data_IF_549498535831
#
_entry.id   IF_549498535831
#
_cell.length_a   1.000
_cell.length_b   1.000
_cell.length_c   1.000
_cell.angle_alpha   90.00
_cell.angle_beta   90.00
_cell.angle_gamma   90.00
#
_symmetry.space_group_name_H-M   'P 1'
#
loop_
_entity.id
_entity.type
_entity.pdbx_description
1 polymer ?
2 non-polymer ?
3 non-polymer ?
#
# COMPACT_ATOMS: atom_id res chain seq x y z
N UNK A 1 -19.72 12.83 -16.54
CA UNK A 1 -19.72 12.45 -17.98
C UNK A 1 -20.34 11.06 -18.18
N UNK A 2 -20.64 10.73 -19.43
CA UNK A 2 -21.23 9.44 -19.80
C UNK A 2 -20.19 8.35 -19.63
N UNK A 3 -18.94 8.77 -19.70
CA UNK A 3 -17.78 7.90 -19.53
C UNK A 3 -17.10 8.42 -18.26
N UNK A 4 -17.19 7.65 -17.17
CA UNK A 4 -16.59 8.06 -15.90
C UNK A 4 -15.08 7.87 -15.94
N UNK A 5 -14.33 8.79 -15.33
CA UNK A 5 -12.86 8.71 -15.30
C UNK A 5 -12.40 8.19 -13.92
N UNK A 6 -11.92 6.95 -13.90
CA UNK A 6 -11.49 6.30 -12.67
C UNK A 6 -9.98 6.21 -12.46
N UNK A 7 -9.54 6.57 -11.26
CA UNK A 7 -8.15 6.45 -10.90
C UNK A 7 -8.22 5.30 -9.91
N UNK A 8 -7.57 4.18 -10.20
CA UNK A 8 -7.65 3.05 -9.30
C UNK A 8 -6.35 2.71 -8.62
N UNK A 9 -6.42 2.60 -7.29
CA UNK A 9 -5.28 2.23 -6.49
C UNK A 9 -5.53 0.78 -6.08
N UNK A 10 -5.19 -0.16 -6.95
CA UNK A 10 -5.37 -1.58 -6.68
C UNK A 10 -4.18 -2.08 -5.89
N UNK A 11 -4.27 -1.97 -4.57
CA UNK A 11 -3.18 -2.39 -3.70
C UNK A 11 -3.37 -3.75 -3.07
N UNK A 12 -2.30 -4.23 -2.44
CA UNK A 12 -2.33 -5.53 -1.80
C UNK A 12 -3.08 -5.53 -0.47
N UNK A 13 -3.21 -4.36 0.15
CA UNK A 13 -3.92 -4.23 1.41
C UNK A 13 -5.29 -3.61 1.22
N UNK A 14 -5.32 -2.40 0.67
CA UNK A 14 -6.57 -1.68 0.40
C UNK A 14 -6.61 -1.34 -1.09
N UNK A 15 -7.82 -1.18 -1.62
CA UNK A 15 -8.01 -0.80 -3.02
C UNK A 15 -8.86 0.48 -2.98
N UNK A 16 -8.26 1.62 -3.32
CA UNK A 16 -8.99 2.89 -3.31
C UNK A 16 -9.41 3.27 -4.73
N UNK A 17 -10.61 3.81 -4.88
CA UNK A 17 -11.08 4.22 -6.20
C UNK A 17 -11.43 5.70 -6.26
N UNK A 18 -10.74 6.42 -7.14
CA UNK A 18 -10.94 7.85 -7.32
C UNK A 18 -11.84 8.11 -8.53
N UNK A 19 -12.81 9.00 -8.37
CA UNK A 19 -13.74 9.33 -9.45
C UNK A 19 -13.71 10.80 -9.84
N UNK A 20 -13.16 11.08 -11.01
CA UNK A 20 -13.06 12.45 -11.49
C UNK A 20 -14.34 13.24 -11.31
N UNK A 21 -14.30 14.22 -10.41
CA UNK A 21 -15.46 15.04 -10.17
C UNK A 21 -16.15 14.84 -8.84
N UNK A 22 -15.76 13.82 -8.08
CA UNK A 22 -16.42 13.59 -6.80
C UNK A 22 -15.54 13.14 -5.64
N UNK A 23 -14.26 12.93 -5.91
CA UNK A 23 -13.35 12.50 -4.85
C UNK A 23 -13.32 10.99 -4.70
N UNK A 24 -13.00 10.53 -3.50
CA UNK A 24 -12.92 9.10 -3.22
C UNK A 24 -14.31 8.46 -3.06
N UNK A 25 -14.60 7.46 -3.88
CA UNK A 25 -15.90 6.78 -3.87
C UNK A 25 -15.87 5.28 -3.56
N UNK A 26 -14.67 4.70 -3.45
CA UNK A 26 -14.51 3.30 -3.08
C UNK A 26 -13.30 3.35 -2.17
N UNK A 27 -13.35 2.60 -1.07
CA UNK A 27 -12.25 2.60 -0.11
C UNK A 27 -12.39 1.38 0.77
N UNK A 28 -11.89 0.25 0.29
CA UNK A 28 -12.00 -0.99 1.03
C UNK A 28 -10.88 -2.00 0.82
N UNK A 29 -10.70 -2.90 1.80
CA UNK A 29 -9.70 -3.96 1.80
C UNK A 29 -9.73 -4.77 0.52
N UNK A 30 -8.54 -5.04 -0.01
CA UNK A 30 -8.41 -5.81 -1.24
C UNK A 30 -8.61 -7.30 -0.95
N UNK A 31 -9.79 -7.65 -0.44
CA UNK A 31 -10.07 -9.05 -0.13
C UNK A 31 -11.37 -9.58 -0.74
N UNK A 32 -11.33 -10.84 -1.17
CA UNK A 32 -12.48 -11.50 -1.79
C UNK A 32 -12.75 -12.82 -1.09
N UNK A 33 -13.98 -12.98 -0.60
CA UNK A 33 -14.37 -14.21 0.09
C UNK A 33 -15.32 -14.95 -0.83
N UNK A 34 -14.97 -16.19 -1.16
CA UNK A 34 -15.79 -17.02 -2.04
C UNK A 34 -16.24 -18.30 -1.31
N UNK A 35 -16.99 -19.14 -1.99
CA UNK A 35 -17.44 -20.41 -1.43
C UNK A 35 -16.45 -21.46 -1.90
N UNK A 36 -15.53 -21.85 -1.01
CA UNK A 36 -14.49 -22.81 -1.34
C UNK A 36 -14.84 -23.96 -2.29
N UNK A 37 -16.12 -24.35 -2.34
CA UNK A 37 -16.53 -25.46 -3.20
C UNK A 37 -17.20 -25.10 -4.53
N UNK A 38 -18.22 -24.24 -4.50
CA UNK A 38 -18.92 -23.83 -5.73
C UNK A 38 -18.15 -22.79 -6.52
N UNK A 39 -17.53 -21.85 -5.82
CA UNK A 39 -16.77 -20.81 -6.48
C UNK A 39 -17.58 -19.53 -6.57
N UNK A 40 -18.46 -19.34 -5.59
CA UNK A 40 -19.34 -18.19 -5.57
C UNK A 40 -18.77 -17.06 -4.69
N UNK A 41 -18.96 -15.83 -5.14
CA UNK A 41 -18.50 -14.66 -4.40
C UNK A 41 -19.51 -14.41 -3.29
N UNK A 42 -19.05 -14.35 -2.04
CA UNK A 42 -19.93 -14.10 -0.88
C UNK A 42 -19.91 -12.61 -0.56
N UNK A 43 -18.72 -12.12 -0.26
CA UNK A 43 -18.55 -10.71 0.06
C UNK A 43 -17.18 -10.27 -0.44
N UNK A 44 -17.05 -8.96 -0.68
CA UNK A 44 -15.79 -8.36 -1.13
C UNK A 44 -15.58 -7.07 -0.32
N UNK A 45 -14.33 -6.79 0.05
CA UNK A 45 -14.05 -5.61 0.81
C UNK A 45 -14.07 -5.90 2.31
N UNK A 46 -14.36 -4.88 3.10
CA UNK A 46 -14.39 -4.99 4.55
C UNK A 46 -15.06 -6.25 5.11
N UNK A 47 -16.23 -6.61 4.59
CA UNK A 47 -16.93 -7.80 5.08
C UNK A 47 -16.12 -9.06 4.81
N UNK A 48 -15.30 -9.02 3.77
CA UNK A 48 -14.49 -10.17 3.42
C UNK A 48 -13.21 -10.19 4.23
N UNK A 49 -12.71 -9.01 4.61
CA UNK A 49 -11.48 -8.95 5.40
C UNK A 49 -11.75 -9.50 6.77
N UNK A 50 -12.85 -9.05 7.37
CA UNK A 50 -13.24 -9.49 8.70
C UNK A 50 -13.32 -11.02 8.74
N UNK A 51 -13.52 -11.63 7.58
CA UNK A 51 -13.58 -13.07 7.48
C UNK A 51 -12.22 -13.74 7.67
N UNK A 52 -11.17 -13.13 7.14
CA UNK A 52 -9.81 -13.69 7.23
C UNK A 52 -9.44 -14.31 8.55
N UNK A 53 -9.07 -15.58 8.53
CA UNK A 53 -8.67 -16.26 9.76
C UNK A 53 -9.78 -16.72 10.70
N UNK A 54 -11.02 -16.57 10.27
CA UNK A 54 -12.17 -16.98 11.07
C UNK A 54 -13.13 -17.70 10.12
N UNK A 55 -12.60 -18.26 9.05
CA UNK A 55 -13.44 -18.94 8.08
C UNK A 55 -13.41 -20.45 8.22
N UNK A 56 -14.51 -21.09 7.82
CA UNK A 56 -14.64 -22.54 7.89
C UNK A 56 -13.75 -23.08 6.78
N UNK A 57 -13.89 -24.36 6.45
CA UNK A 57 -13.09 -24.91 5.38
C UNK A 57 -13.87 -24.73 4.09
N UNK A 58 -15.14 -24.33 4.22
CA UNK A 58 -15.99 -24.14 3.06
C UNK A 58 -15.98 -22.70 2.53
N UNK A 59 -15.04 -21.91 3.03
CA UNK A 59 -14.92 -20.54 2.57
C UNK A 59 -13.44 -20.25 2.43
N UNK A 60 -13.10 -19.49 1.39
CA UNK A 60 -11.72 -19.13 1.12
C UNK A 60 -11.64 -17.61 0.92
N UNK A 61 -11.16 -16.89 1.94
CA UNK A 61 -11.02 -15.44 1.85
C UNK A 61 -9.69 -15.19 1.16
N UNK A 62 -9.72 -14.57 -0.01
CA UNK A 62 -8.50 -14.35 -0.77
C UNK A 62 -8.02 -12.91 -0.94
N UNK A 63 -6.70 -12.76 -0.76
CA UNK A 63 -5.99 -11.50 -0.93
C UNK A 63 -5.27 -11.77 -2.27
N UNK A 64 -5.96 -11.49 -3.39
CA UNK A 64 -5.45 -11.69 -4.75
C UNK A 64 -4.24 -10.85 -5.10
N UNK A 65 -4.07 -9.74 -4.38
CA UNK A 65 -2.93 -8.89 -4.63
C UNK A 65 -1.87 -9.23 -3.61
N UNK A 66 -0.66 -9.47 -4.08
CA UNK A 66 0.46 -9.79 -3.20
C UNK A 66 1.77 -9.26 -3.80
N UNK A 67 2.40 -8.36 -3.05
CA UNK A 67 3.65 -7.70 -3.44
C UNK A 67 3.40 -6.67 -4.53
N UNK A 68 2.29 -5.96 -4.38
CA UNK A 68 1.93 -4.92 -5.34
C UNK A 68 1.24 -5.36 -6.62
N UNK A 69 1.54 -6.59 -7.05
CA UNK A 69 0.99 -7.14 -8.29
C UNK A 69 -0.09 -8.21 -8.12
N UNK A 70 -0.59 -8.72 -9.24
CA UNK A 70 -1.63 -9.76 -9.23
C UNK A 70 -1.06 -11.14 -8.86
N UNK A 71 -1.43 -11.62 -7.68
CA UNK A 71 -0.97 -12.93 -7.19
C UNK A 71 -1.87 -14.06 -7.71
N UNK A 72 -3.16 -13.77 -7.83
CA UNK A 72 -4.12 -14.75 -8.32
C UNK A 72 -5.03 -13.96 -9.27
N UNK A 73 -4.73 -14.09 -10.56
CA UNK A 73 -5.43 -13.36 -11.62
C UNK A 73 -6.94 -13.28 -11.57
N UNK A 74 -7.61 -14.33 -12.02
CA UNK A 74 -9.06 -14.37 -12.05
C UNK A 74 -9.70 -13.85 -10.77
N UNK A 75 -9.03 -14.06 -9.65
CA UNK A 75 -9.55 -13.57 -8.38
C UNK A 75 -9.38 -12.05 -8.36
N UNK A 76 -8.18 -11.58 -8.69
CA UNK A 76 -7.89 -10.14 -8.74
C UNK A 76 -8.84 -9.40 -9.68
N UNK A 77 -9.05 -9.99 -10.86
CA UNK A 77 -9.93 -9.45 -11.89
C UNK A 77 -11.36 -9.27 -11.37
N UNK A 78 -11.85 -10.30 -10.67
CA UNK A 78 -13.19 -10.33 -10.08
C UNK A 78 -13.35 -9.25 -9.03
N UNK A 79 -12.25 -8.98 -8.32
CA UNK A 79 -12.22 -7.97 -7.28
C UNK A 79 -12.13 -6.60 -7.93
N UNK A 80 -11.28 -6.50 -8.94
CA UNK A 80 -11.05 -5.25 -9.67
C UNK A 80 -12.33 -4.74 -10.29
N UNK A 81 -13.12 -5.68 -10.79
CA UNK A 81 -14.39 -5.37 -11.43
C UNK A 81 -15.45 -4.88 -10.46
N UNK A 82 -15.61 -5.59 -9.34
CA UNK A 82 -16.59 -5.22 -8.33
C UNK A 82 -16.35 -3.78 -7.93
N UNK A 83 -15.14 -3.52 -7.45
CA UNK A 83 -14.75 -2.18 -7.02
C UNK A 83 -14.94 -1.13 -8.10
N UNK A 84 -14.63 -1.47 -9.34
CA UNK A 84 -14.81 -0.51 -10.43
C UNK A 84 -16.28 -0.22 -10.57
N UNK A 85 -17.09 -1.28 -10.63
CA UNK A 85 -18.54 -1.13 -10.77
C UNK A 85 -19.13 -0.32 -9.63
N UNK A 86 -18.94 -0.81 -8.40
CA UNK A 86 -19.45 -0.11 -7.23
C UNK A 86 -19.17 1.39 -7.34
N UNK A 87 -18.14 1.75 -8.10
CA UNK A 87 -17.75 3.14 -8.28
C UNK A 87 -18.53 3.80 -9.40
N UNK A 88 -18.60 3.11 -10.53
CA UNK A 88 -19.31 3.58 -11.72
C UNK A 88 -20.72 4.04 -11.42
N UNK A 89 -21.16 3.80 -10.20
CA UNK A 89 -22.50 4.18 -9.80
C UNK A 89 -23.52 3.25 -10.42
N UNK A 90 -23.03 2.26 -11.16
CA UNK A 90 -23.91 1.30 -11.81
C UNK A 90 -23.76 1.34 -13.32
N UNK A 91 -23.71 0.16 -13.93
CA UNK A 91 -23.54 0.00 -15.38
C UNK A 91 -23.88 1.27 -16.15
N UNK A 92 -22.86 1.89 -16.74
CA UNK A 92 -23.03 3.10 -17.53
C UNK A 92 -23.22 2.67 -18.98
N UNK A 93 -23.26 3.65 -19.87
CA UNK A 93 -23.40 3.38 -21.30
C UNK A 93 -22.02 3.23 -21.92
N UNK A 94 -21.08 4.04 -21.46
CA UNK A 94 -19.73 4.00 -21.98
C UNK A 94 -18.70 3.50 -20.97
N UNK A 95 -17.83 2.60 -21.43
CA UNK A 95 -16.78 2.04 -20.59
C UNK A 95 -15.85 3.16 -20.15
N UNK A 96 -15.49 3.18 -18.86
CA UNK A 96 -14.61 4.19 -18.28
C UNK A 96 -13.12 4.08 -18.69
N UNK A 97 -12.37 5.15 -18.43
CA UNK A 97 -10.93 5.22 -18.70
C UNK A 97 -10.32 4.91 -17.33
N UNK A 98 -9.39 3.95 -17.26
CA UNK A 98 -8.82 3.59 -15.97
C UNK A 98 -7.30 3.70 -15.83
N UNK A 99 -6.90 4.35 -14.74
CA UNK A 99 -5.50 4.55 -14.42
C UNK A 99 -5.30 3.75 -13.15
N UNK A 100 -4.66 2.60 -13.27
CA UNK A 100 -4.41 1.76 -12.11
C UNK A 100 -2.97 1.95 -11.66
N UNK A 101 -2.78 2.27 -10.38
CA UNK A 101 -1.44 2.46 -9.87
C UNK A 101 -0.67 1.15 -9.66
N UNK A 102 0.58 1.11 -10.12
CA UNK A 102 1.39 -0.07 -9.98
C UNK A 102 2.75 0.29 -9.38
N UNK A 103 3.45 -0.69 -8.79
CA UNK A 103 4.76 -0.41 -8.20
C UNK A 103 5.80 -0.19 -9.30
N UNK A 104 6.88 0.50 -8.98
CA UNK A 104 7.91 0.78 -9.98
C UNK A 104 8.63 -0.49 -10.44
N UNK A 105 9.07 -1.31 -9.48
CA UNK A 105 9.79 -2.54 -9.81
C UNK A 105 8.89 -3.71 -10.20
N UNK A 106 8.21 -3.55 -11.31
CA UNK A 106 7.29 -4.56 -11.77
C UNK A 106 7.76 -5.05 -13.15
N UNK A 107 7.83 -6.37 -13.34
CA UNK A 107 8.27 -6.93 -14.62
C UNK A 107 7.24 -6.73 -15.72
N UNK A 108 7.73 -6.76 -16.97
CA UNK A 108 6.88 -6.59 -18.15
C UNK A 108 5.70 -7.52 -18.15
N UNK A 109 5.87 -8.67 -17.49
CA UNK A 109 4.81 -9.66 -17.41
C UNK A 109 3.77 -9.25 -16.37
N UNK A 110 4.22 -8.96 -15.15
CA UNK A 110 3.32 -8.55 -14.06
C UNK A 110 2.54 -7.33 -14.47
N UNK A 111 3.01 -6.67 -15.52
CA UNK A 111 2.42 -5.45 -16.06
C UNK A 111 1.23 -5.72 -16.98
N UNK A 112 1.45 -6.50 -18.02
CA UNK A 112 0.39 -6.86 -18.97
C UNK A 112 -0.74 -7.53 -18.18
N UNK A 113 -0.37 -8.18 -17.09
CA UNK A 113 -1.34 -8.85 -16.23
C UNK A 113 -2.40 -7.84 -15.79
N UNK A 114 -1.95 -6.77 -15.16
CA UNK A 114 -2.84 -5.73 -14.67
C UNK A 114 -3.50 -4.97 -15.83
N UNK A 115 -2.81 -4.87 -16.96
CA UNK A 115 -3.38 -4.19 -18.11
C UNK A 115 -4.48 -5.03 -18.69
N UNK A 116 -4.28 -6.34 -18.67
CA UNK A 116 -5.29 -7.23 -19.22
C UNK A 116 -6.43 -7.37 -18.21
N UNK A 117 -6.09 -7.34 -16.93
CA UNK A 117 -7.11 -7.47 -15.89
C UNK A 117 -7.91 -6.17 -15.75
N UNK A 118 -7.44 -5.12 -16.40
CA UNK A 118 -8.13 -3.85 -16.33
C UNK A 118 -9.14 -3.78 -17.46
N UNK A 119 -8.83 -4.48 -18.54
CA UNK A 119 -9.70 -4.53 -19.71
C UNK A 119 -10.82 -5.54 -19.51
N UNK A 120 -10.47 -6.72 -19.02
CA UNK A 120 -11.46 -7.76 -18.76
C UNK A 120 -12.39 -7.27 -17.65
N UNK A 121 -11.87 -6.38 -16.82
CA UNK A 121 -12.66 -5.83 -15.73
C UNK A 121 -13.65 -4.78 -16.28
N UNK A 122 -13.77 -4.72 -17.61
CA UNK A 122 -14.67 -3.78 -18.25
C UNK A 122 -14.21 -2.33 -18.32
N UNK A 123 -13.17 -2.07 -19.12
CA UNK A 123 -12.63 -0.71 -19.29
C UNK A 123 -12.28 -0.43 -20.74
N UNK A 124 -12.58 0.77 -21.21
CA UNK A 124 -12.27 1.14 -22.59
C UNK A 124 -10.77 1.36 -22.83
N UNK A 125 -10.14 2.18 -21.96
CA UNK A 125 -8.69 2.48 -22.07
C UNK A 125 -8.04 2.34 -20.67
N UNK A 126 -6.91 1.61 -20.58
CA UNK A 126 -6.25 1.42 -19.28
C UNK A 126 -4.77 1.84 -19.27
N UNK A 127 -4.43 2.77 -18.38
CA UNK A 127 -3.08 3.25 -18.22
C UNK A 127 -2.54 2.73 -16.91
N UNK A 128 -1.22 2.59 -16.81
CA UNK A 128 -0.60 2.12 -15.58
C UNK A 128 0.16 3.32 -15.05
N UNK A 129 0.30 3.42 -13.74
CA UNK A 129 1.03 4.56 -13.18
C UNK A 129 1.82 4.26 -11.91
N UNK A 130 3.14 4.43 -11.99
CA UNK A 130 3.99 4.19 -10.84
C UNK A 130 3.31 4.79 -9.61
N UNK A 131 3.17 3.99 -8.57
CA UNK A 131 2.51 4.41 -7.34
C UNK A 131 3.05 5.70 -6.70
N UNK A 132 4.38 5.82 -6.56
CA UNK A 132 4.87 7.05 -5.95
C UNK A 132 4.63 8.29 -6.81
N UNK A 133 4.41 8.09 -8.10
CA UNK A 133 4.15 9.22 -8.96
C UNK A 133 2.78 9.77 -8.61
N UNK A 134 1.79 8.88 -8.61
CA UNK A 134 0.42 9.28 -8.28
C UNK A 134 0.37 9.81 -6.85
N UNK A 135 1.10 9.14 -5.96
CA UNK A 135 1.15 9.51 -4.55
C UNK A 135 1.54 10.98 -4.41
N UNK A 136 2.52 11.40 -5.21
CA UNK A 136 3.01 12.77 -5.23
C UNK A 136 1.95 13.67 -5.83
N UNK A 137 1.43 13.27 -6.99
CA UNK A 137 0.39 14.06 -7.63
C UNK A 137 -0.78 14.19 -6.66
N UNK A 138 -1.19 13.06 -6.09
CA UNK A 138 -2.30 13.06 -5.15
C UNK A 138 -2.03 13.82 -3.86
N UNK A 139 -1.09 14.75 -3.91
CA UNK A 139 -0.73 15.56 -2.76
C UNK A 139 -0.40 16.98 -3.23
N UNK A 140 -0.66 17.24 -4.51
CA UNK A 140 -0.41 18.54 -5.11
C UNK A 140 1.05 19.00 -5.18
N UNK A 141 2.01 18.08 -5.10
CA UNK A 141 3.42 18.44 -5.20
C UNK A 141 3.64 18.63 -6.69
N UNK A 142 4.41 19.64 -7.09
CA UNK A 142 4.59 19.79 -8.52
C UNK A 142 5.63 18.81 -9.01
N UNK A 143 5.14 17.78 -9.67
CA UNK A 143 5.97 16.73 -10.19
C UNK A 143 6.37 17.03 -11.63
N UNK A 144 5.71 18.03 -12.22
CA UNK A 144 5.99 18.43 -13.60
C UNK A 144 7.21 19.36 -13.60
N UNK A 145 7.46 19.99 -12.47
CA UNK A 145 8.55 20.94 -12.29
C UNK A 145 9.91 20.23 -12.21
N UNK A 146 10.98 20.93 -12.62
CA UNK A 146 12.34 20.38 -12.59
C UNK A 146 12.98 20.63 -11.23
N UNK A 147 12.51 19.91 -10.23
CA UNK A 147 13.03 20.05 -8.88
C UNK A 147 12.74 18.76 -8.15
N UNK A 148 13.78 18.19 -7.57
CA UNK A 148 13.67 16.95 -6.84
C UNK A 148 12.53 16.89 -5.83
N UNK A 149 11.88 15.73 -5.81
CA UNK A 149 10.79 15.45 -4.89
C UNK A 149 10.91 13.99 -4.47
N UNK A 150 11.53 13.73 -3.33
CA UNK A 150 11.64 12.35 -2.90
C UNK A 150 10.41 11.86 -2.15
N UNK A 151 9.91 10.73 -2.60
CA UNK A 151 8.73 10.10 -2.04
C UNK A 151 9.10 8.73 -1.51
N UNK A 152 8.56 8.40 -0.35
CA UNK A 152 8.77 7.10 0.27
C UNK A 152 7.37 6.56 0.60
N UNK A 153 6.89 5.67 -0.27
CA UNK A 153 5.57 5.07 -0.16
C UNK A 153 5.67 3.68 0.42
N UNK A 154 5.17 3.51 1.64
CA UNK A 154 5.20 2.22 2.29
C UNK A 154 3.76 1.71 2.38
N UNK A 155 3.40 0.82 1.45
CA UNK A 155 2.06 0.30 1.46
C UNK A 155 2.00 -1.03 2.19
N UNK A 156 0.94 -1.78 1.96
CA UNK A 156 0.83 -3.06 2.60
C UNK A 156 1.77 -4.07 2.00
N UNK A 157 2.02 -3.94 0.69
CA UNK A 157 2.89 -4.91 0.03
C UNK A 157 4.30 -4.49 -0.34
N UNK A 158 4.45 -3.28 -0.86
CA UNK A 158 5.76 -2.81 -1.28
C UNK A 158 6.16 -1.45 -0.77
N UNK A 159 7.47 -1.29 -0.58
CA UNK A 159 8.06 -0.03 -0.15
C UNK A 159 8.81 0.56 -1.35
N UNK A 160 8.28 1.68 -1.83
CA UNK A 160 8.85 2.35 -2.97
C UNK A 160 9.34 3.72 -2.57
N UNK A 161 10.58 3.99 -2.92
CA UNK A 161 11.22 5.27 -2.68
C UNK A 161 11.47 5.79 -4.08
N UNK A 162 11.07 7.03 -4.33
CA UNK A 162 11.27 7.60 -5.64
C UNK A 162 11.73 9.04 -5.56
N UNK A 163 12.55 9.42 -6.54
CA UNK A 163 13.04 10.79 -6.63
C UNK A 163 12.41 11.24 -7.92
N UNK A 164 11.47 12.17 -7.83
CA UNK A 164 10.73 12.67 -9.00
C UNK A 164 11.16 14.05 -9.52
N UNK A 165 11.13 14.18 -10.84
CA UNK A 165 11.49 15.42 -11.51
C UNK A 165 10.95 15.40 -12.93
N UNK A 166 10.44 16.54 -13.37
CA UNK A 166 9.93 16.66 -14.72
C UNK A 166 8.94 15.55 -15.08
N UNK A 167 7.88 15.42 -14.28
CA UNK A 167 6.86 14.43 -14.54
C UNK A 167 7.26 12.96 -14.66
N UNK A 168 8.42 12.58 -14.15
CA UNK A 168 8.83 11.19 -14.24
C UNK A 168 9.88 10.87 -13.20
N UNK A 169 10.09 9.59 -12.95
CA UNK A 169 11.04 9.11 -11.95
C UNK A 169 12.49 9.13 -12.42
N UNK A 170 13.34 9.76 -11.64
CA UNK A 170 14.76 9.82 -11.98
C UNK A 170 15.52 8.63 -11.39
N UNK A 171 15.29 8.33 -10.11
CA UNK A 171 15.94 7.18 -9.47
C UNK A 171 14.99 6.57 -8.45
N UNK A 172 15.20 5.30 -8.15
CA UNK A 172 14.30 4.63 -7.23
C UNK A 172 14.82 3.29 -6.76
N UNK A 173 14.04 2.70 -5.86
CA UNK A 173 14.31 1.38 -5.28
C UNK A 173 12.93 0.87 -4.88
N UNK A 174 12.70 -0.42 -5.02
CA UNK A 174 11.41 -0.99 -4.66
C UNK A 174 11.53 -2.36 -4.06
N UNK A 175 11.53 -2.42 -2.73
CA UNK A 175 11.64 -3.70 -2.07
C UNK A 175 10.24 -4.24 -1.84
N UNK A 176 10.14 -5.56 -1.68
CA UNK A 176 8.85 -6.23 -1.45
C UNK A 176 8.84 -6.54 0.03
N UNK A 177 8.82 -5.48 0.81
CA UNK A 177 8.83 -5.53 2.26
C UNK A 177 8.14 -4.29 2.80
N UNK A 178 6.93 -4.46 3.35
CA UNK A 178 6.22 -3.31 3.89
C UNK A 178 5.19 -3.66 4.98
N UNK A 179 3.96 -3.20 4.81
CA UNK A 179 2.92 -3.44 5.78
C UNK A 179 2.67 -4.88 6.20
N UNK A 180 2.52 -5.77 5.22
CA UNK A 180 2.28 -7.19 5.48
C UNK A 180 3.52 -7.86 6.03
N UNK A 181 4.66 -7.42 5.56
CA UNK A 181 5.89 -8.01 6.02
C UNK A 181 6.13 -7.61 7.48
N UNK A 182 5.41 -6.60 7.96
CA UNK A 182 5.55 -6.15 9.34
C UNK A 182 4.67 -6.99 10.27
N UNK A 183 3.40 -7.17 9.89
CA UNK A 183 2.44 -7.96 10.68
C UNK A 183 3.03 -9.31 11.03
N UNK A 184 3.60 -9.95 10.01
CA UNK A 184 4.21 -11.27 10.15
C UNK A 184 5.33 -11.26 11.19
N UNK A 185 6.19 -10.25 11.16
CA UNK A 185 7.27 -10.15 12.11
C UNK A 185 6.68 -10.19 13.51
N UNK A 186 5.64 -9.38 13.72
CA UNK A 186 4.96 -9.28 14.99
C UNK A 186 4.37 -10.63 15.34
N UNK A 187 3.66 -11.22 14.38
CA UNK A 187 3.05 -12.53 14.56
C UNK A 187 4.12 -13.55 14.93
N UNK A 188 5.19 -13.57 14.15
CA UNK A 188 6.27 -14.49 14.39
C UNK A 188 7.03 -14.12 15.66
N UNK A 189 6.92 -12.87 16.08
CA UNK A 189 7.60 -12.46 17.31
C UNK A 189 6.94 -13.12 18.50
N UNK A 190 5.60 -13.08 18.51
CA UNK A 190 4.82 -13.66 19.60
C UNK A 190 5.01 -15.17 19.62
N UNK A 191 4.98 -15.79 18.44
CA UNK A 191 5.16 -17.23 18.35
C UNK A 191 6.52 -17.64 18.90
N UNK A 192 7.57 -17.13 18.29
CA UNK A 192 8.94 -17.44 18.68
C UNK A 192 9.37 -17.04 20.09
N UNK A 193 8.86 -15.92 20.60
CA UNK A 193 9.25 -15.46 21.93
C UNK A 193 8.32 -15.88 23.04
N UNK A 194 7.02 -15.78 22.80
CA UNK A 194 6.06 -16.16 23.81
C UNK A 194 5.48 -17.51 23.51
N UNK A 195 6.00 -18.13 22.47
CA UNK A 195 5.51 -19.44 22.05
C UNK A 195 3.99 -19.46 22.10
N UNK A 196 3.38 -18.47 21.44
CA UNK A 196 1.93 -18.37 21.38
C UNK A 196 1.57 -17.98 19.96
N UNK A 197 0.65 -18.70 19.35
CA UNK A 197 0.26 -18.39 17.98
C UNK A 197 -0.90 -17.40 17.98
N UNK A 198 -0.72 -16.29 17.27
CA UNK A 198 -1.74 -15.28 17.16
C UNK A 198 -2.13 -15.18 15.70
N UNK A 199 -3.23 -14.47 15.42
CA UNK A 199 -3.69 -14.33 14.04
C UNK A 199 -3.13 -13.17 13.24
N UNK A 200 -3.11 -13.30 11.92
CA UNK A 200 -2.60 -12.23 11.07
C UNK A 200 -3.29 -10.90 11.45
N UNK A 201 -4.54 -10.98 11.89
CA UNK A 201 -5.29 -9.78 12.24
C UNK A 201 -5.06 -9.17 13.61
N UNK A 202 -4.71 -9.99 14.61
CA UNK A 202 -4.46 -9.44 15.93
C UNK A 202 -3.13 -8.72 15.85
N UNK A 203 -2.26 -9.22 14.98
CA UNK A 203 -0.94 -8.63 14.78
C UNK A 203 -1.10 -7.28 14.13
N UNK A 204 -1.94 -7.23 13.10
CA UNK A 204 -2.18 -5.97 12.40
C UNK A 204 -2.63 -4.94 13.44
N UNK A 205 -3.51 -5.39 14.33
CA UNK A 205 -4.05 -4.52 15.37
C UNK A 205 -2.92 -4.01 16.25
N UNK A 206 -2.01 -4.92 16.61
CA UNK A 206 -0.89 -4.53 17.43
C UNK A 206 -0.03 -3.53 16.65
N UNK A 207 0.24 -3.85 15.39
CA UNK A 207 1.04 -2.98 14.54
C UNK A 207 0.44 -1.60 14.51
N UNK A 208 -0.88 -1.57 14.50
CA UNK A 208 -1.62 -0.34 14.45
C UNK A 208 -1.84 0.33 15.82
N UNK A 209 -1.99 -0.46 16.87
CA UNK A 209 -2.22 0.16 18.17
C UNK A 209 -0.97 0.64 18.91
N UNK A 210 0.15 -0.05 18.72
CA UNK A 210 1.36 0.34 19.43
C UNK A 210 2.62 0.23 18.58
N UNK A 211 2.46 0.19 17.26
CA UNK A 211 3.59 0.10 16.34
C UNK A 211 4.41 1.36 16.35
N UNK A 212 5.67 1.26 16.74
CA UNK A 212 6.57 2.41 16.81
C UNK A 212 7.93 1.95 16.37
N UNK A 213 8.81 2.88 16.04
CA UNK A 213 10.14 2.52 15.60
C UNK A 213 11.24 3.41 16.17
N UNK A 214 10.88 4.30 17.07
CA UNK A 214 11.85 5.20 17.65
C UNK A 214 11.63 5.26 19.15
N UNK A 215 12.68 4.93 19.94
CA UNK A 215 12.65 4.91 21.40
C UNK A 215 12.35 6.23 22.11
N UNK A 216 11.23 6.29 22.80
CA UNK A 216 10.87 7.49 23.54
C UNK A 216 9.87 7.15 24.63
N UNK A 217 9.90 7.90 25.72
CA UNK A 217 9.01 7.63 26.85
C UNK A 217 7.59 7.34 26.42
N UNK A 218 6.98 8.24 25.65
CA UNK A 218 5.63 8.05 25.16
C UNK A 218 5.43 6.68 24.56
N UNK A 219 6.34 6.30 23.67
CA UNK A 219 6.30 5.00 22.99
C UNK A 219 6.55 3.82 23.90
N UNK A 220 7.66 3.82 24.60
CA UNK A 220 7.97 2.72 25.49
C UNK A 220 6.87 2.37 26.48
N UNK A 221 6.06 3.35 26.86
CA UNK A 221 4.98 3.14 27.83
C UNK A 221 3.76 2.45 27.21
N UNK A 222 3.67 2.49 25.88
CA UNK A 222 2.54 1.89 25.17
C UNK A 222 2.33 0.41 25.42
N UNK A 223 1.06 0.01 25.54
CA UNK A 223 0.70 -1.38 25.71
C UNK A 223 -0.72 -1.76 25.29
N UNK A 224 -0.82 -2.98 24.76
CA UNK A 224 -2.06 -3.58 24.30
C UNK A 224 -1.84 -5.08 24.53
N UNK A 225 -2.90 -5.88 24.38
CA UNK A 225 -2.79 -7.31 24.59
C UNK A 225 -3.18 -8.13 23.37
N UNK A 226 -2.76 -9.37 23.35
CA UNK A 226 -3.08 -10.26 22.25
C UNK A 226 -3.61 -11.59 22.77
N UNK A 227 -4.69 -12.06 22.15
CA UNK A 227 -5.30 -13.31 22.57
C UNK A 227 -5.10 -14.37 21.50
N UNK A 228 -4.45 -15.46 21.86
CA UNK A 228 -4.22 -16.55 20.92
C UNK A 228 -4.20 -17.91 21.58
N UNK A 229 -3.35 -18.81 21.08
CA UNK A 229 -3.22 -20.16 21.63
C UNK A 229 -1.81 -20.33 22.19
N UNK A 230 -1.71 -20.80 23.42
CA UNK A 230 -0.42 -21.04 24.06
C UNK A 230 0.09 -22.35 23.48
N UNK A 231 1.07 -22.29 22.60
CA UNK A 231 1.62 -23.51 21.98
C UNK A 231 2.33 -24.45 22.95
N UNK A 232 2.54 -24.00 24.18
CA UNK A 232 3.20 -24.84 25.17
C UNK A 232 2.21 -25.68 25.95
N UNK A 233 1.00 -25.15 26.12
CA UNK A 233 -0.03 -25.85 26.86
C UNK A 233 -1.29 -26.06 26.04
N UNK A 234 -1.28 -25.61 24.79
CA UNK A 234 -2.47 -25.77 23.97
C UNK A 234 -3.67 -25.18 24.67
N UNK A 235 -3.45 -24.10 25.40
CA UNK A 235 -4.54 -23.43 26.10
C UNK A 235 -4.73 -22.00 25.59
N UNK A 236 -5.99 -21.57 25.39
CA UNK A 236 -6.13 -20.20 24.92
C UNK A 236 -5.46 -19.30 25.95
N UNK A 237 -4.61 -18.39 25.49
CA UNK A 237 -3.90 -17.52 26.41
C UNK A 237 -4.06 -16.08 25.98
N UNK A 238 -3.90 -15.16 26.93
CA UNK A 238 -3.99 -13.72 26.67
C UNK A 238 -2.78 -13.07 27.32
N UNK A 239 -1.87 -12.53 26.52
CA UNK A 239 -0.68 -11.89 27.07
C UNK A 239 -0.58 -10.41 26.66
N UNK A 240 0.29 -9.68 27.36
CA UNK A 240 0.49 -8.25 27.13
C UNK A 240 1.82 -7.90 26.46
N UNK A 241 1.74 -7.13 25.37
CA UNK A 241 2.95 -6.71 24.65
C UNK A 241 3.16 -5.22 24.88
N UNK A 242 4.42 -4.83 25.08
CA UNK A 242 4.76 -3.43 25.28
C UNK A 242 5.38 -2.83 24.02
N UNK A 243 5.22 -1.52 23.83
CA UNK A 243 5.76 -0.87 22.65
C UNK A 243 7.23 -1.18 22.36
N UNK A 244 8.04 -1.27 23.41
CA UNK A 244 9.46 -1.56 23.23
C UNK A 244 9.73 -2.87 22.50
N UNK A 245 8.88 -3.87 22.70
CA UNK A 245 9.03 -5.17 22.08
C UNK A 245 8.65 -5.10 20.59
N UNK A 246 7.56 -4.41 20.29
CA UNK A 246 7.09 -4.28 18.91
C UNK A 246 8.14 -3.55 18.07
N UNK A 247 8.67 -2.47 18.61
CA UNK A 247 9.68 -1.70 17.90
C UNK A 247 10.82 -2.65 17.53
N UNK A 248 11.24 -3.38 18.53
CA UNK A 248 12.32 -4.33 18.39
C UNK A 248 11.98 -5.44 17.40
N UNK A 249 10.73 -5.90 17.40
CA UNK A 249 10.30 -6.95 16.48
C UNK A 249 10.18 -6.47 15.04
N UNK A 250 9.85 -5.19 14.86
CA UNK A 250 9.73 -4.61 13.52
C UNK A 250 11.08 -4.16 12.97
N UNK A 251 12.12 -4.22 13.81
CA UNK A 251 13.46 -3.79 13.42
C UNK A 251 13.92 -4.28 12.06
N UNK A 252 14.07 -5.59 11.91
CA UNK A 252 14.52 -6.18 10.65
C UNK A 252 13.88 -5.53 9.44
N UNK A 253 12.57 -5.32 9.49
CA UNK A 253 11.87 -4.70 8.38
C UNK A 253 12.19 -3.21 8.31
N UNK A 254 12.12 -2.54 9.46
CA UNK A 254 12.40 -1.10 9.48
C UNK A 254 13.75 -0.84 8.85
N UNK A 255 14.71 -1.72 9.08
CA UNK A 255 16.02 -1.52 8.52
C UNK A 255 16.02 -1.61 6.99
N UNK A 256 15.32 -2.58 6.43
CA UNK A 256 15.27 -2.73 4.98
C UNK A 256 14.70 -1.46 4.36
N UNK A 257 13.61 -0.96 4.95
CA UNK A 257 12.97 0.25 4.50
C UNK A 257 14.03 1.36 4.44
N UNK A 258 14.71 1.58 5.56
CA UNK A 258 15.75 2.61 5.66
C UNK A 258 16.90 2.38 4.67
N UNK A 259 17.36 1.14 4.57
CA UNK A 259 18.44 0.84 3.66
C UNK A 259 18.09 1.26 2.23
N UNK A 260 16.89 0.95 1.78
CA UNK A 260 16.55 1.34 0.42
C UNK A 260 16.46 2.85 0.26
N UNK A 261 16.16 3.57 1.33
CA UNK A 261 16.07 5.03 1.23
C UNK A 261 17.49 5.56 1.07
N UNK A 262 18.41 4.96 1.81
CA UNK A 262 19.81 5.35 1.77
C UNK A 262 20.32 5.07 0.37
N UNK A 263 20.24 3.82 -0.05
CA UNK A 263 20.68 3.46 -1.39
C UNK A 263 20.20 4.45 -2.44
N UNK A 264 18.90 4.71 -2.49
CA UNK A 264 18.31 5.65 -3.46
C UNK A 264 19.02 6.99 -3.53
N UNK A 265 19.13 7.67 -2.40
CA UNK A 265 19.79 8.95 -2.32
C UNK A 265 21.19 8.87 -2.87
N UNK A 266 21.91 7.82 -2.51
CA UNK A 266 23.27 7.61 -2.95
C UNK A 266 23.45 7.63 -4.45
N UNK A 267 22.39 7.32 -5.18
CA UNK A 267 22.45 7.28 -6.65
C UNK A 267 21.59 8.37 -7.34
N UNK A 268 21.37 9.47 -6.63
CA UNK A 268 20.56 10.57 -7.13
C UNK A 268 21.43 11.76 -7.53
N UNK A 269 21.42 12.13 -8.82
CA UNK A 269 22.23 13.26 -9.28
C UNK A 269 22.22 14.31 -8.22
N UNK A 270 23.41 14.73 -7.76
CA UNK A 270 23.56 15.73 -6.70
C UNK A 270 22.63 16.94 -6.82
N UNK A 271 22.31 17.37 -8.04
CA UNK A 271 21.43 18.51 -8.21
C UNK A 271 20.08 18.26 -7.56
N UNK A 272 19.61 17.02 -7.65
CA UNK A 272 18.33 16.67 -7.05
C UNK A 272 18.46 16.67 -5.54
N UNK A 273 19.49 15.98 -5.05
CA UNK A 273 19.76 15.89 -3.63
C UNK A 273 19.78 17.30 -3.01
N UNK A 274 20.42 18.23 -3.70
CA UNK A 274 20.50 19.61 -3.23
C UNK A 274 19.09 20.10 -3.00
N UNK A 275 18.19 19.70 -3.89
CA UNK A 275 16.79 20.09 -3.79
C UNK A 275 16.06 19.35 -2.68
N UNK A 276 16.15 18.02 -2.70
CA UNK A 276 15.51 17.19 -1.68
C UNK A 276 15.93 17.65 -0.30
N UNK A 277 17.18 18.05 -0.16
CA UNK A 277 17.70 18.52 1.12
C UNK A 277 16.96 19.73 1.67
N UNK A 278 16.73 20.73 0.82
CA UNK A 278 16.05 21.95 1.24
C UNK A 278 14.55 21.72 1.33
N UNK A 279 14.08 20.80 0.50
CA UNK A 279 12.66 20.48 0.40
C UNK A 279 12.17 19.43 1.39
N UNK A 280 12.92 18.35 1.53
CA UNK A 280 12.52 17.31 2.45
C UNK A 280 12.03 16.06 1.73
N UNK A 281 12.14 14.92 2.42
CA UNK A 281 11.71 13.64 1.90
C UNK A 281 10.24 13.51 2.28
N UNK A 282 9.43 13.04 1.36
CA UNK A 282 8.01 12.90 1.61
C UNK A 282 7.69 11.48 2.02
N UNK A 283 7.07 11.33 3.18
CA UNK A 283 6.72 10.01 3.67
C UNK A 283 5.23 9.74 3.55
N UNK A 284 4.88 8.71 2.81
CA UNK A 284 3.47 8.36 2.62
C UNK A 284 3.29 6.85 2.62
N UNK A 285 2.04 6.40 2.62
CA UNK A 285 1.73 4.99 2.63
C UNK A 285 1.22 4.48 3.97
N UNK A 286 0.13 3.71 3.94
CA UNK A 286 -0.45 3.18 5.16
C UNK A 286 0.57 2.56 6.10
N UNK A 287 1.49 1.80 5.53
CA UNK A 287 2.50 1.17 6.36
C UNK A 287 3.59 2.09 6.85
N UNK A 288 3.49 3.38 6.53
CA UNK A 288 4.51 4.33 6.97
C UNK A 288 4.02 5.03 8.22
N UNK A 289 2.79 4.70 8.62
CA UNK A 289 2.21 5.31 9.79
C UNK A 289 2.82 4.85 11.11
N UNK A 290 3.85 4.00 11.05
CA UNK A 290 4.48 3.55 12.29
C UNK A 290 4.89 4.79 13.05
N UNK A 291 4.71 4.74 14.36
CA UNK A 291 5.06 5.86 15.23
C UNK A 291 6.56 6.21 15.18
N UNK A 292 6.86 7.48 14.86
CA UNK A 292 8.25 7.93 14.83
C UNK A 292 9.11 7.51 13.65
N UNK A 293 8.48 6.98 12.60
CA UNK A 293 9.19 6.53 11.39
C UNK A 293 9.82 7.72 10.69
N UNK A 294 9.11 8.84 10.66
CA UNK A 294 9.65 10.03 10.04
C UNK A 294 10.84 10.48 10.88
N UNK A 295 10.65 10.62 12.19
CA UNK A 295 11.76 11.04 13.04
C UNK A 295 12.96 10.16 12.73
N UNK A 296 12.77 8.85 12.81
CA UNK A 296 13.85 7.90 12.55
C UNK A 296 14.43 8.09 11.17
N UNK A 297 13.56 8.25 10.18
CA UNK A 297 13.99 8.42 8.81
C UNK A 297 14.77 9.71 8.65
N UNK A 298 14.25 10.77 9.23
CA UNK A 298 14.90 12.07 9.17
C UNK A 298 16.27 12.00 9.84
N UNK A 299 16.40 11.17 10.87
CA UNK A 299 17.67 11.02 11.57
C UNK A 299 18.72 10.33 10.69
N UNK A 300 18.41 9.13 10.22
CA UNK A 300 19.33 8.36 9.40
C UNK A 300 19.78 9.09 8.14
N UNK A 301 18.92 9.93 7.59
CA UNK A 301 19.25 10.68 6.38
C UNK A 301 19.82 12.04 6.72
N UNK A 302 19.22 12.72 7.68
CA UNK A 302 19.69 14.05 8.04
C UNK A 302 18.87 15.09 7.31
N UNK A 303 17.91 14.62 6.54
CA UNK A 303 17.02 15.49 5.77
C UNK A 303 15.65 15.53 6.43
N UNK A 304 15.04 16.70 6.47
CA UNK A 304 13.72 16.81 7.04
C UNK A 304 12.87 15.81 6.28
N UNK A 305 11.99 15.13 7.00
CA UNK A 305 11.10 14.15 6.40
C UNK A 305 9.68 14.65 6.71
N UNK A 306 8.83 14.71 5.70
CA UNK A 306 7.47 15.19 5.91
C UNK A 306 6.40 14.15 5.61
N UNK A 307 5.55 13.87 6.60
CA UNK A 307 4.45 12.92 6.46
C UNK A 307 3.39 13.55 5.59
N UNK A 308 2.86 12.76 4.66
CA UNK A 308 1.82 13.20 3.76
C UNK A 308 0.59 13.68 4.54
N UNK A 309 -0.32 14.33 3.83
CA UNK A 309 -1.54 14.86 4.44
C UNK A 309 -2.62 13.79 4.49
N UNK A 310 -2.65 12.94 3.47
CA UNK A 310 -3.61 11.84 3.39
C UNK A 310 -3.02 10.66 2.60
N UNK A 311 -2.13 9.90 3.26
CA UNK A 311 -1.39 8.73 2.75
C UNK A 311 -2.20 7.56 2.16
N UNK A 312 -3.27 7.17 2.82
CA UNK A 312 -4.06 6.06 2.34
C UNK A 312 -4.71 6.37 1.00
N UNK A 313 -5.07 7.64 0.81
CA UNK A 313 -5.75 8.06 -0.40
C UNK A 313 -4.92 8.87 -1.41
N UNK A 314 -3.62 8.95 -1.19
CA UNK A 314 -2.74 9.71 -2.06
C UNK A 314 -2.46 9.09 -3.44
N UNK A 315 -2.61 7.77 -3.55
CA UNK A 315 -2.37 7.11 -4.84
C UNK A 315 -3.64 7.11 -5.67
N UNK A 316 -4.75 6.81 -5.04
CA UNK A 316 -6.02 6.81 -5.75
C UNK A 316 -6.22 8.20 -6.33
N UNK A 317 -6.02 9.22 -5.50
CA UNK A 317 -6.14 10.62 -5.92
C UNK A 317 -5.28 10.92 -7.15
N UNK A 318 -3.98 10.71 -7.01
CA UNK A 318 -3.06 10.95 -8.10
C UNK A 318 -3.47 10.21 -9.36
N UNK A 319 -3.60 8.88 -9.27
CA UNK A 319 -3.98 8.05 -10.42
C UNK A 319 -5.17 8.62 -11.18
N UNK A 320 -6.07 9.30 -10.48
CA UNK A 320 -7.24 9.86 -11.11
C UNK A 320 -6.97 11.26 -11.64
N UNK A 321 -6.15 12.00 -10.90
CA UNK A 321 -5.79 13.35 -11.27
C UNK A 321 -4.88 13.39 -12.47
N UNK A 322 -4.06 12.36 -12.64
CA UNK A 322 -3.14 12.34 -13.77
C UNK A 322 -3.92 12.30 -15.06
N UNK A 323 -5.23 12.14 -14.97
CA UNK A 323 -6.04 12.11 -16.17
C UNK A 323 -6.16 13.50 -16.78
N UNK A 324 -6.28 14.53 -15.94
CA UNK A 324 -6.39 15.90 -16.44
C UNK A 324 -5.01 16.57 -16.46
N UNK A 325 -3.97 15.78 -16.20
CA UNK A 325 -2.59 16.27 -16.25
C UNK A 325 -2.04 15.53 -17.47
N UNK A 326 -2.60 15.89 -18.63
CA UNK A 326 -2.27 15.30 -19.93
C UNK A 326 -0.80 15.34 -20.36
N UNK A 327 -0.05 16.33 -19.90
CA UNK A 327 1.35 16.41 -20.29
C UNK A 327 2.14 15.21 -19.75
N UNK A 328 1.61 14.61 -18.67
CA UNK A 328 2.19 13.44 -17.98
C UNK A 328 1.51 12.14 -18.42
N UNK A 329 0.23 12.21 -18.77
CA UNK A 329 -0.54 11.05 -19.19
C UNK A 329 0.01 10.44 -20.49
N UNK A 330 0.68 11.27 -21.29
CA UNK A 330 1.27 10.83 -22.56
C UNK A 330 2.39 9.80 -22.40
N UNK A 331 3.10 9.88 -21.28
CA UNK A 331 4.21 9.00 -21.00
C UNK A 331 3.87 7.74 -20.18
N UNK A 332 2.58 7.43 -20.09
CA UNK A 332 2.16 6.25 -19.33
C UNK A 332 1.91 5.11 -20.29
N UNK A 333 1.95 3.89 -19.77
CA UNK A 333 1.68 2.72 -20.60
C UNK A 333 0.19 2.37 -20.55
N UNK A 334 -0.42 2.15 -21.71
CA UNK A 334 -1.84 1.86 -21.75
C UNK A 334 -2.29 0.64 -22.53
N UNK A 335 -3.60 0.47 -22.64
CA UNK A 335 -4.18 -0.67 -23.34
C UNK A 335 -5.51 -0.30 -24.03
X LIG B 1 -0.75 3.11 -1.39
X LIG C 1 0.83 -1.22 -1.80
X LIG C 1 2.15 -1.64 -1.09
X LIG C 1 0.65 0.31 -1.97
X LIG C 1 0.49 -2.02 -3.06
X LIG C 1 -1.53 -0.83 -0.03
X LIG C 1 -1.97 0.13 -1.14
X LIG C 1 -2.69 -1.52 0.54
X LIG C 1 -0.38 -1.67 -0.71
X LIG C 1 -1.64 1.26 2.29
X LIG C 1 -1.06 2.65 2.05
X LIG C 1 -3.19 1.23 2.31
X LIG C 1 -1.08 0.21 1.19
X LIG C 1 -1.02 0.59 3.64
X LIG C 1 -1.71 -0.62 3.98
X LIG C 1 -0.92 -1.30 5.12
X LIG C 1 -0.76 -0.32 6.15
X LIG C 1 -1.66 -2.40 5.86
X LIG C 1 -0.66 -3.39 6.14
X LIG C 1 -2.03 -1.77 7.25
X LIG C 1 -1.93 -2.62 8.39
X LIG C 1 -1.07 -0.68 7.49
X LIG C 1 -1.47 0.41 8.51
X LIG C 1 -2.69 1.04 8.58
X LIG C 1 -2.74 1.90 9.62
X LIG C 1 -1.53 1.81 10.23
X LIG C 1 -1.06 2.53 11.42
X LIG C 1 -1.91 3.42 12.06
X LIG C 1 0.26 2.28 11.88
X LIG C 1 1.02 1.39 11.15
X LIG C 1 0.58 0.71 10.03
X LIG C 1 -0.70 0.90 9.53
#
# INVERSE_FOLDING_TARGET
>A
MLRKDIGIDLGTANTLVFLRGKGIVVNEPSVIAIDSTTGEILKVGLEAKNMIGKTPATIKAIRPMRDGVIADYTVALVMLRYFINKAKGGMNLFKPRVVIGVPIGITDVERRAILDAGLEAGASKVFLIEEPMAAAIGSNLNVEEPSGNMVVDIGGGTTEVAVISLGSIVTWESIRIAGDEMDEAIVQYVRETYRVAIGERTAERVKIEIGNVFPSKENDELETTVSGIDLSTGLPRKLTLKGGEVREALRSVVVAIVESVRTTLEKTPPELVSDIIERGIFLTGGGSLLRGLDTLLQKETGISVIRSEEPLTAVAKGAGMVLDKVNILKKLQGAGGSHHHHHH
>B hetero
1 MG MG
>C hetero
1 ANP PG O1G O2G O3G PB O1B O2B N3B PA O1A O2A O3A O5' C5' C4' O4' C3' O3' C2' O2' C1' N9 C8 N7 C5 C6 N6 N1 C2 N3 C4
#
